data_IF_368672480345
#
_entry.id   IF_368672480345
#
_cell.length_a   1.000
_cell.length_b   1.000
_cell.length_c   1.000
_cell.angle_alpha   90.00
_cell.angle_beta   90.00
_cell.angle_gamma   90.00
#
_symmetry.space_group_name_H-M   'P 1'
#
loop_
_entity.id
_entity.type
_entity.pdbx_description
1 polymer ?
#
# COMPACT_ATOMS: atom_id res chain seq x y z
N UNK A 1 32.16 15.80 28.30
CA UNK A 1 31.82 14.19 28.52
C UNK A 1 31.19 13.31 27.88
N UNK A 2 31.00 12.11 28.12
CA UNK A 2 29.83 11.08 28.01
C UNK A 2 30.44 9.96 28.51
N UNK A 3 29.60 9.49 29.55
CA UNK A 3 30.04 8.38 30.33
C UNK A 3 28.30 7.75 30.11
N UNK A 4 28.76 6.53 29.65
CA UNK A 4 27.60 5.31 29.51
C UNK A 4 28.13 3.77 30.32
N UNK A 5 26.84 3.80 30.85
CA UNK A 5 26.50 2.65 32.33
C UNK A 5 25.51 1.80 31.23
N UNK A 6 25.95 0.12 31.21
CA UNK A 6 25.29 -0.63 30.33
C UNK A 6 25.04 -1.93 31.51
N UNK A 7 23.79 -2.58 32.02
CA UNK A 7 23.95 -3.74 32.70
C UNK A 7 22.68 -4.55 32.14
N UNK A 8 23.29 -5.89 31.45
CA UNK A 8 22.90 -6.67 30.75
C UNK A 8 21.87 -7.69 31.57
N UNK A 9 20.54 -7.89 31.54
CA UNK A 9 20.35 -8.89 32.08
C UNK A 9 20.13 -10.66 31.68
N UNK A 10 19.98 -11.18 32.81
CA UNK A 10 19.86 -13.28 32.18
C UNK A 10 18.59 -13.23 30.82
N UNK A 11 17.68 -12.27 31.12
CA UNK A 11 16.59 -11.96 29.86
C UNK A 11 17.12 -11.82 28.55
N UNK A 12 18.52 -11.27 28.79
CA UNK A 12 18.64 -9.85 27.56
C UNK A 12 18.28 -8.96 27.68
N UNK A 13 18.07 -8.44 28.58
CA UNK A 13 17.36 -6.95 28.37
C UNK A 13 18.68 -6.15 28.77
N UNK A 14 18.51 -5.15 27.92
CA UNK A 14 19.78 -3.98 28.46
C UNK A 14 19.53 -2.65 29.22
N UNK A 15 19.82 -2.71 30.24
CA UNK A 15 19.21 -1.35 30.73
C UNK A 15 20.51 -0.04 30.40
N UNK A 16 20.65 0.89 30.06
CA UNK A 16 21.50 1.83 29.55
C UNK A 16 20.99 3.61 30.50
N UNK A 17 22.07 3.64 30.90
CA UNK A 17 22.28 5.37 31.32
C UNK A 17 22.86 5.98 30.97
N UNK A 18 22.79 7.10 30.11
CA UNK A 18 23.28 8.01 29.42
C UNK A 18 23.66 9.17 30.12
N UNK A 19 24.61 9.61 30.34
CA UNK A 19 24.95 11.08 31.59
C UNK A 19 26.06 11.75 30.50
N UNK A 20 25.58 12.80 30.21
CA UNK A 20 26.55 13.87 29.02
C UNK A 20 26.37 15.05 29.10
N UNK A 21 27.41 16.11 28.79
CA UNK A 21 27.58 17.06 28.61
C UNK A 21 27.85 18.03 27.30
N UNK A 22 26.65 19.21 26.82
CA UNK A 22 26.69 19.01 25.45
C UNK A 22 26.62 20.65 25.42
N UNK A 23 27.33 21.31 24.49
CA UNK A 23 27.53 22.45 24.57
C UNK A 23 26.46 23.43 22.98
N UNK A 24 26.17 24.22 23.54
CA UNK A 24 25.35 25.09 22.85
C UNK A 24 26.00 26.25 22.41
N UNK A 25 26.94 26.45 21.41
CA UNK A 25 26.85 27.68 20.93
C UNK A 25 26.25 28.91 19.86
N UNK A 26 24.84 28.62 20.03
CA UNK A 26 23.69 29.15 19.67
C UNK A 26 22.50 28.51 20.64
N UNK A 27 21.50 29.19 20.87
CA UNK A 27 20.16 28.68 21.54
C UNK A 27 19.32 27.69 21.04
N UNK A 28 19.22 26.65 21.39
CA UNK A 28 18.65 25.47 20.56
C UNK A 28 17.45 25.08 21.96
N UNK A 29 16.45 24.62 21.41
CA UNK A 29 15.07 23.94 22.17
C UNK A 29 15.54 22.85 23.26
N UNK A 30 16.78 22.33 23.01
CA UNK A 30 17.22 20.39 23.68
C UNK A 30 17.92 20.15 22.58
N UNK A 31 17.81 18.55 22.42
CA UNK A 31 18.49 17.87 22.11
C UNK A 31 17.48 16.77 21.56
N UNK A 32 17.79 15.83 20.57
CA UNK A 32 17.30 14.66 20.43
C UNK A 32 17.79 13.53 20.10
N UNK A 33 17.61 11.94 20.93
CA UNK A 33 18.18 10.75 21.05
C UNK A 33 17.38 9.84 20.08
N UNK A 34 18.23 9.67 19.24
CA UNK A 34 17.33 8.20 18.41
C UNK A 34 17.52 7.23 18.64
N UNK A 35 17.17 6.11 19.02
CA UNK A 35 17.33 4.39 19.86
C UNK A 35 16.35 3.96 18.69
N UNK A 36 17.26 2.73 18.11
CA UNK A 36 17.08 1.82 16.69
C UNK A 36 15.95 0.90 17.21
N UNK A 37 14.66 1.12 16.65
CA UNK A 37 13.36 0.09 17.28
C UNK A 37 13.89 -1.58 16.02
N UNK A 38 15.01 -1.61 15.79
CA UNK A 38 15.26 -2.93 15.11
C UNK A 38 16.62 -3.12 15.55
N UNK A 39 17.17 -4.25 16.43
CA UNK A 39 18.28 -4.61 16.65
C UNK A 39 19.18 -5.35 15.26
N UNK A 40 20.46 -5.24 15.23
CA UNK A 40 21.38 -5.94 13.98
C UNK A 40 22.67 -6.20 14.59
N UNK A 41 23.19 -7.39 14.12
CA UNK A 41 24.58 -7.89 14.83
C UNK A 41 24.79 -8.04 12.97
N UNK A 42 26.52 -8.02 13.17
CA UNK A 42 27.15 -8.13 11.84
C UNK A 42 26.79 -9.85 11.31
N UNK A 43 26.19 -10.52 12.83
CA UNK A 43 26.50 -12.14 12.43
C UNK A 43 24.99 -12.90 12.01
N UNK A 44 23.92 -11.77 12.12
CA UNK A 44 22.81 -12.10 12.43
C UNK A 44 22.44 -10.98 11.23
N UNK A 45 21.59 -11.97 9.97
CA UNK A 45 21.25 -11.14 8.99
C UNK A 45 19.32 -10.78 9.19
N UNK A 46 18.55 -11.07 9.78
CA UNK A 46 17.40 -10.70 10.15
C UNK A 46 17.55 -9.78 11.67
N UNK A 47 16.86 -8.76 11.31
CA UNK A 47 16.53 -7.72 12.19
C UNK A 47 15.93 -8.02 13.14
N UNK A 48 16.29 -8.14 14.73
CA UNK A 48 15.12 -8.16 15.78
C UNK A 48 14.57 -7.22 16.31
N UNK A 49 13.72 -7.14 16.78
CA UNK A 49 12.18 -6.62 17.16
C UNK A 49 12.84 -5.59 18.23
N UNK A 50 12.70 -4.62 18.38
CA UNK A 50 13.27 -4.43 19.95
C UNK A 50 11.96 -3.75 20.66
N UNK A 51 11.82 -3.94 21.88
CA UNK A 51 10.60 -2.93 22.82
C UNK A 51 11.40 -1.79 23.81
N UNK A 52 11.47 -0.47 23.84
CA UNK A 52 12.47 0.47 24.38
C UNK A 52 11.25 1.18 25.73
N UNK A 53 11.80 0.62 26.60
CA UNK A 53 11.02 0.94 28.29
C UNK A 53 11.26 1.35 29.44
N UNK A 54 11.14 1.89 30.27
CA UNK A 54 11.38 2.62 31.55
C UNK A 54 12.56 4.16 30.96
N UNK A 55 11.89 4.66 29.71
CA UNK A 55 12.27 5.68 29.93
C UNK A 55 12.53 7.00 30.89
N UNK A 56 13.65 7.37 31.24
CA UNK A 56 13.35 8.32 32.31
C UNK A 56 14.85 9.29 31.63
N UNK A 57 14.87 10.97 32.03
CA UNK A 57 15.24 11.81 31.62
C UNK A 57 15.25 13.12 32.95
N UNK A 58 16.18 13.09 33.08
CA UNK A 58 16.24 14.52 34.10
C UNK A 58 15.79 16.03 33.76
N UNK A 59 15.09 15.96 32.41
CA UNK A 59 14.55 16.80 31.73
C UNK A 59 13.38 16.82 31.39
N UNK A 60 12.62 17.75 30.93
CA UNK A 60 11.11 17.51 30.15
C UNK A 60 11.51 17.11 28.65
N UNK A 61 10.95 16.13 28.83
CA UNK A 61 10.82 15.18 27.65
C UNK A 61 9.98 14.75 26.82
N UNK A 62 9.85 14.45 25.36
CA UNK A 62 8.82 13.38 24.89
C UNK A 62 9.09 12.45 23.67
N UNK A 63 8.49 11.72 23.44
CA UNK A 63 9.19 10.13 22.99
C UNK A 63 7.89 10.23 21.40
N UNK A 64 8.78 10.04 20.43
CA UNK A 64 8.04 9.92 18.96
C UNK A 64 8.99 8.92 18.21
N UNK A 65 7.17 8.02 17.79
CA UNK A 65 8.16 6.93 16.64
C UNK A 65 7.96 7.13 15.25
N UNK A 66 9.37 6.62 14.75
CA UNK A 66 9.51 7.45 13.61
C UNK A 66 9.78 5.87 12.73
N UNK A 67 8.78 5.35 12.33
CA UNK A 67 8.35 4.02 11.49
C UNK A 67 9.33 4.48 10.18
N UNK A 68 9.31 5.26 10.11
CA UNK A 68 10.37 5.67 8.28
C UNK A 68 11.83 4.89 8.72
N UNK A 69 12.55 5.65 9.85
CA UNK A 69 13.86 4.67 10.02
C UNK A 69 13.93 4.39 10.85
N UNK A 70 12.64 3.38 11.93
CA UNK A 70 12.61 2.52 12.28
C UNK A 70 13.22 2.95 13.71
N UNK A 71 12.90 4.08 14.37
CA UNK A 71 13.75 4.67 15.82
C UNK A 71 12.81 4.85 16.71
N UNK A 72 12.92 5.60 17.58
CA UNK A 72 12.33 6.10 18.77
C UNK A 72 13.11 7.80 19.37
N UNK A 73 12.61 8.95 18.97
CA UNK A 73 13.26 9.96 19.15
C UNK A 73 12.71 10.16 20.82
N UNK A 74 13.60 10.44 21.07
CA UNK A 74 13.34 11.26 22.53
C UNK A 74 14.06 12.86 22.38
N UNK A 75 12.86 13.56 22.42
CA UNK A 75 13.00 14.86 21.96
C UNK A 75 13.36 15.46 23.81
N UNK A 76 14.63 15.77 24.17
CA UNK A 76 14.57 16.41 25.27
C UNK A 76 14.82 17.51 25.45
N UNK A 77 14.15 18.40 25.93
CA UNK A 77 13.77 20.39 26.42
C UNK A 77 12.46 20.50 25.97
N UNK A 78 12.35 21.82 26.01
CA UNK A 78 10.85 22.70 26.06
C UNK A 78 10.59 23.60 25.16
N UNK A 79 9.65 23.49 24.00
CA UNK A 79 9.70 23.80 22.97
C UNK A 79 9.79 25.58 22.93
N UNK A 80 9.13 26.32 24.34
CA UNK A 80 9.17 27.28 24.25
C UNK A 80 10.25 28.08 25.00
N UNK A 81 11.35 27.17 25.40
CA UNK A 81 12.43 27.90 26.08
C UNK A 81 13.34 26.97 25.42
N UNK A 82 14.89 27.78 24.87
CA UNK A 82 15.82 27.92 24.65
C UNK A 82 16.79 27.88 26.06
N UNK A 83 17.69 27.07 25.58
CA UNK A 83 19.40 26.67 25.89
C UNK A 83 20.61 27.10 25.61
N UNK A 84 21.45 27.60 26.44
CA UNK A 84 22.75 27.92 25.71
C UNK A 84 23.94 27.34 26.27
N UNK A 85 25.27 27.43 26.23
CA UNK A 85 26.17 26.86 26.44
C UNK A 85 26.52 25.47 27.12
N UNK A 86 26.88 25.67 27.90
CA UNK A 86 27.29 23.88 28.70
C UNK A 86 25.89 23.43 29.34
N UNK A 87 25.12 22.67 28.70
CA UNK A 87 24.05 21.89 29.57
C UNK A 87 24.24 20.13 29.71
N UNK A 88 23.91 19.76 30.82
CA UNK A 88 24.43 18.23 31.03
C UNK A 88 22.78 17.55 31.20
N UNK A 89 22.61 16.32 30.41
CA UNK A 89 21.80 15.53 30.56
C UNK A 89 21.80 13.88 31.17
N UNK A 90 20.83 13.17 31.65
CA UNK A 90 20.84 12.22 32.20
C UNK A 90 19.45 11.24 31.10
N UNK A 91 20.00 10.40 30.49
CA UNK A 91 18.82 9.47 29.85
C UNK A 91 19.19 8.22 30.49
N UNK A 92 18.07 7.80 30.79
CA UNK A 92 18.13 5.99 31.02
C UNK A 92 16.71 5.26 30.60
N UNK A 93 17.23 3.83 30.03
CA UNK A 93 15.90 3.47 29.00
C UNK A 93 16.29 2.05 29.50
N UNK A 94 15.40 0.69 28.74
CA UNK A 94 15.71 -0.44 28.43
C UNK A 94 15.16 -1.03 27.70
N UNK A 95 16.36 -1.80 26.85
CA UNK A 95 16.04 -2.20 25.74
C UNK A 95 15.59 -3.62 25.87
N UNK A 96 14.28 -4.04 25.64
CA UNK A 96 13.81 -5.66 24.92
C UNK A 96 14.14 -6.00 24.15
N UNK A 97 15.12 -7.19 23.78
CA UNK A 97 15.43 -7.66 22.52
C UNK A 97 14.25 -9.43 22.23
N UNK A 98 13.49 -8.83 21.19
CA UNK A 98 13.24 -10.27 20.42
C UNK A 98 13.95 -11.75 20.58
N UNK A 99 13.64 -12.89 20.82
CA UNK A 99 14.33 -14.23 21.08
C UNK A 99 15.16 -14.10 19.46
N UNK A 100 16.46 -14.63 19.47
CA UNK A 100 17.22 -14.89 18.23
C UNK A 100 16.33 -16.79 18.35
N UNK A 101 16.76 -17.19 16.95
CA UNK A 101 16.39 -18.66 16.42
C UNK A 101 17.40 -19.10 15.57
N UNK A 102 17.94 -18.22 14.88
CA UNK A 102 19.06 -18.75 14.09
C UNK A 102 20.67 -18.80 13.57
N UNK A 103 21.10 -18.55 15.72
CA UNK A 103 22.45 -19.01 16.07
C UNK A 103 22.45 -19.81 16.48
N UNK A 104 23.54 -20.61 16.92
CA UNK A 104 24.40 -21.50 17.74
C UNK A 104 25.39 -20.44 18.72
N UNK A 105 25.44 -19.81 19.46
CA UNK A 105 25.67 -19.18 20.28
C UNK A 105 25.11 -18.25 20.52
N UNK A 106 24.99 -17.15 21.71
CA UNK A 106 24.74 -15.95 22.21
C UNK A 106 25.41 -14.83 21.63
N UNK A 107 25.48 -13.66 21.61
CA UNK A 107 26.48 -12.58 21.78
C UNK A 107 26.00 -11.08 22.75
N UNK A 108 26.70 -10.55 22.98
CA UNK A 108 26.44 -9.10 23.38
C UNK A 108 26.61 -8.07 22.20
N UNK A 109 26.02 -7.53 21.68
CA UNK A 109 26.06 -6.35 20.37
C UNK A 109 25.38 -5.33 20.49
N UNK A 110 26.58 -4.06 20.99
CA UNK A 110 25.77 -2.75 21.71
C UNK A 110 26.54 -2.02 21.20
N UNK A 111 26.10 -0.99 20.09
CA UNK A 111 26.33 0.36 20.08
C UNK A 111 26.48 1.39 21.03
N UNK A 112 27.75 1.59 21.72
CA UNK A 112 27.12 2.28 22.81
C UNK A 112 27.35 3.72 22.88
N UNK A 113 27.47 4.38 21.49
CA UNK A 113 27.49 5.71 21.12
C UNK A 113 27.45 5.44 19.88
N UNK A 114 26.28 6.13 19.12
CA UNK A 114 26.53 6.71 17.96
C UNK A 114 25.94 7.97 17.56
N UNK A 115 27.42 8.80 17.43
CA UNK A 115 27.15 10.55 17.38
C UNK A 115 27.14 11.38 15.90
N UNK A 116 26.47 12.01 15.60
CA UNK A 116 26.86 12.96 14.08
C UNK A 116 27.23 14.48 14.62
N UNK A 117 28.37 14.21 15.24
CA UNK A 117 29.07 15.28 15.64
C UNK A 117 30.51 14.71 17.39
N UNK A 118 31.08 16.27 17.15
CA UNK A 118 32.81 15.45 17.75
C UNK A 118 32.23 15.01 19.17
N UNK A 119 32.83 14.45 19.65
CA UNK A 119 32.48 13.54 21.20
C UNK A 119 33.77 13.37 21.26
N UNK A 120 34.44 13.95 22.73
CA UNK A 120 35.51 13.29 23.53
C UNK A 120 34.95 13.29 25.29
N UNK A 121 36.05 12.61 25.77
CA UNK A 121 35.91 12.34 27.04
C UNK A 121 35.50 10.83 27.44
N UNK A 122 34.67 10.14 26.47
CA UNK A 122 33.83 9.25 26.19
C UNK A 122 34.24 8.11 27.18
N UNK A 123 33.70 7.40 28.51
CA UNK A 123 33.63 6.56 29.36
C UNK A 123 32.34 5.29 29.31
N UNK A 124 32.60 4.15 29.44
CA UNK A 124 31.96 3.49 28.90
C UNK A 124 31.55 2.24 30.69
N UNK A 125 30.75 1.33 31.11
CA UNK A 125 31.03 0.16 32.38
C UNK A 125 29.92 -0.53 31.48
N UNK A 126 30.46 -1.93 31.34
CA UNK A 126 29.39 -2.70 30.47
C UNK A 126 29.47 -4.16 31.59
N UNK A 127 27.94 -4.38 32.23
CA UNK A 127 28.35 -5.33 33.49
C UNK A 127 27.25 -6.54 32.98
N UNK A 128 27.75 -7.60 32.01
CA UNK A 128 27.25 -9.06 31.78
C UNK A 128 26.51 -9.55 33.14
N UNK A 129 25.16 -10.34 33.01
CA UNK A 129 24.69 -11.19 34.02
C UNK A 129 25.48 -12.12 34.89
N UNK A 130 26.48 -12.69 33.84
CA UNK A 130 27.72 -14.26 34.12
C UNK A 130 29.09 -13.96 33.92
N UNK A 131 29.74 -14.70 34.43
CA UNK A 131 31.23 -14.79 33.83
C UNK A 131 30.90 -14.98 32.20
N UNK A 132 32.52 -14.59 31.37
CA UNK A 132 32.20 -14.83 30.14
C UNK A 132 34.05 -14.71 29.63
N UNK A 133 34.30 -15.29 28.54
CA UNK A 133 35.31 -15.20 28.11
C UNK A 133 36.13 -14.07 27.99
N UNK A 134 36.86 -13.53 28.62
CA UNK A 134 37.84 -12.17 28.25
C UNK A 134 38.42 -12.22 26.42
N UNK A 135 39.13 -13.37 26.13
CA UNK A 135 39.40 -13.34 24.91
C UNK A 135 38.53 -13.21 23.61
N UNK A 136 37.25 -13.13 24.16
CA UNK A 136 35.72 -13.04 22.93
C UNK A 136 35.49 -11.33 23.04
N UNK A 137 35.81 -10.78 23.65
CA UNK A 137 35.64 -9.52 23.50
C UNK A 137 36.33 -8.50 22.23
N UNK A 138 35.35 -7.95 21.21
CA UNK A 138 35.68 -7.14 20.27
C UNK A 138 35.22 -5.49 20.30
N UNK A 139 35.86 -4.83 20.29
CA UNK A 139 35.41 -3.34 20.02
C UNK A 139 35.84 -2.91 18.21
N UNK A 140 35.14 -2.00 18.00
CA UNK A 140 35.08 -1.06 16.67
C UNK A 140 34.88 0.16 16.93
N UNK A 141 35.30 1.26 16.40
CA UNK A 141 34.99 2.36 16.63
C UNK A 141 35.89 3.41 15.39
N UNK A 142 34.60 4.56 14.86
CA UNK A 142 34.90 5.41 14.14
C UNK A 142 33.49 5.52 13.42
N UNK A 143 33.84 6.22 12.29
CA UNK A 143 32.97 6.21 10.62
C UNK A 143 32.22 4.77 10.49
N UNK A 144 31.00 4.34 10.12
CA UNK A 144 30.37 3.64 10.02
C UNK A 144 30.78 2.04 9.11
N UNK A 145 30.86 1.02 9.39
CA UNK A 145 31.58 0.11 8.75
C UNK A 145 33.82 0.30 9.03
N UNK A 146 33.63 1.10 10.17
CA UNK A 146 35.45 0.77 10.01
C UNK A 146 35.08 0.00 11.61
N UNK A 147 36.60 -1.10 11.21
CA UNK A 147 36.70 -1.85 11.94
C UNK A 147 38.62 -1.16 12.80
N UNK A 148 38.61 -0.10 13.40
CA UNK A 148 39.71 0.52 13.88
C UNK A 148 39.05 -0.07 15.70
N UNK A 149 39.78 0.50 16.26
CA UNK A 149 39.81 0.07 17.36
C UNK A 149 40.78 1.26 18.10
N UNK A 150 40.34 2.22 18.84
CA UNK A 150 40.63 3.59 19.79
C UNK A 150 40.17 2.83 21.15
N UNK A 151 39.48 1.94 21.55
CA UNK A 151 39.24 2.01 22.78
C UNK A 151 40.37 1.35 23.87
N UNK A 152 40.49 1.58 24.98
CA UNK A 152 41.08 0.73 26.43
C UNK A 152 40.39 0.80 27.09
N UNK A 153 40.28 -0.71 27.52
CA UNK A 153 39.04 -1.38 28.32
C UNK A 153 40.46 -2.48 29.65
N UNK A 154 39.74 -2.47 30.87
CA UNK A 154 40.30 -3.63 31.47
C UNK A 154 38.60 -4.44 32.00
N UNK A 155 38.79 -5.83 32.61
CA UNK A 155 37.75 -6.11 32.91
C UNK A 155 37.70 -6.74 34.20
N UNK A 156 36.42 -6.20 34.97
CA UNK A 156 36.89 -6.65 36.62
C UNK A 156 35.29 -7.85 37.09
N UNK A 157 35.66 -9.04 37.46
CA UNK A 157 35.10 -9.83 37.23
C UNK A 157 33.98 -10.18 35.79
N UNK A 158 33.03 -9.97 35.76
CA UNK A 158 31.96 -9.49 34.75
C UNK A 158 31.53 -8.39 33.92
N UNK A 159 32.14 -7.44 34.62
CA UNK A 159 32.36 -5.91 34.47
C UNK A 159 33.71 -5.66 33.15
N UNK A 160 33.24 -4.92 32.49
CA UNK A 160 34.13 -4.04 31.30
C UNK A 160 34.17 -2.60 31.60
N UNK A 161 35.09 -2.60 31.99
CA UNK A 161 34.99 -1.09 32.21
C UNK A 161 36.40 -0.50 31.23
N UNK A 162 35.89 0.52 30.09
CA UNK A 162 36.81 0.80 29.27
C UNK A 162 36.51 2.64 28.58
N UNK A 163 37.75 3.40 27.78
CA UNK A 163 37.05 4.36 27.53
C UNK A 163 37.93 4.58 25.97
N UNK A 164 37.10 6.03 25.36
CA UNK A 164 37.58 5.92 23.95
C UNK A 164 39.10 6.88 24.32
N UNK A 165 40.07 6.99 23.17
CA UNK A 165 41.23 6.95 23.58
C UNK A 165 41.33 8.46 21.89
N UNK A 166 41.24 9.47 22.97
CA UNK A 166 40.47 10.76 21.55
C UNK A 166 39.31 11.18 21.41
N UNK A 167 38.97 11.92 20.19
CA UNK A 167 37.72 12.94 19.75
C UNK A 167 37.29 12.00 18.54
N UNK A 168 36.10 11.27 19.11
CA UNK A 168 34.97 10.32 18.34
C UNK A 168 34.26 11.83 17.33
N UNK A 169 34.45 11.59 15.70
CA UNK A 169 34.38 12.02 15.09
C UNK A 169 33.09 11.81 14.04
N UNK A 170 31.54 11.84 14.18
CA UNK A 170 31.03 11.56 13.36
C UNK A 170 30.74 9.81 12.97
N UNK A 171 31.12 9.47 14.39
CA UNK A 171 31.49 8.10 14.90
C UNK A 171 30.35 7.50 15.18
N UNK A 172 30.45 5.93 15.51
CA UNK A 172 30.18 4.90 16.79
C UNK A 172 31.18 4.15 17.54
N UNK A 173 31.14 4.03 18.73
CA UNK A 173 31.35 2.83 19.33
C UNK A 173 30.61 1.55 19.42
N UNK A 174 30.91 0.36 18.55
CA UNK A 174 30.35 -0.73 19.29
C UNK A 174 31.02 -1.91 20.01
N UNK A 175 30.51 -2.39 21.00
CA UNK A 175 30.76 -3.64 21.69
C UNK A 175 30.14 -4.55 21.67
N UNK A 176 31.40 -5.85 21.00
CA UNK A 176 30.60 -6.98 21.18
C UNK A 176 31.34 -7.75 22.61
N UNK A 177 30.58 -8.79 22.80
CA UNK A 177 31.18 -10.12 23.17
C UNK A 177 30.35 -11.57 23.09
N UNK A 178 30.96 -12.32 22.18
CA UNK A 178 30.47 -13.93 21.74
C UNK A 178 30.63 -14.38 22.67
N UNK A 179 29.23 -15.29 23.14
CA UNK A 179 29.21 -15.83 24.06
C UNK A 179 28.95 -17.63 23.68
N UNK A 180 28.82 -17.69 24.85
CA UNK A 180 28.32 -19.50 24.59
C UNK A 180 26.98 -19.78 24.63
N UNK A 181 26.50 -20.82 23.95
CA UNK A 181 24.90 -20.90 23.96
C UNK A 181 24.10 -21.26 24.84
N UNK A 182 22.97 -20.89 25.14
CA UNK A 182 22.26 -20.70 26.33
C UNK A 182 22.85 -19.74 27.27
N UNK A 183 23.66 -18.89 27.27
CA UNK A 183 24.15 -17.66 27.84
C UNK A 183 22.95 -16.71 28.78
N UNK A 184 21.62 -16.71 27.73
CA UNK A 184 20.88 -15.92 28.33
C UNK A 184 19.71 -16.54 27.76
N UNK A 185 18.57 -16.43 29.02
CA UNK A 185 17.29 -16.84 29.14
C UNK A 185 16.42 -15.60 28.52
N UNK A 186 16.31 -15.56 27.15
CA UNK A 186 15.41 -14.69 26.44
C UNK A 186 14.17 -15.38 26.46
N UNK A 187 12.73 -14.62 27.37
CA UNK A 187 11.78 -15.07 27.06
C UNK A 187 10.86 -14.72 25.01
N UNK A 188 12.10 -13.86 24.59
CA UNK A 188 11.43 -13.05 23.63
C UNK A 188 10.70 -11.42 23.74
N UNK A 189 10.09 -10.61 22.79
CA UNK A 189 9.10 -9.94 23.23
C UNK A 189 7.74 -9.89 23.13
N UNK A 190 7.05 -10.30 23.29
CA UNK A 190 5.57 -10.17 23.35
C UNK A 190 5.22 -9.47 21.84
N UNK A 191 4.44 -9.90 21.51
CA UNK A 191 3.44 -9.57 20.03
C UNK A 191 2.71 -7.82 20.83
N UNK A 192 3.31 -6.87 20.08
CA UNK A 192 2.61 -5.62 20.16
C UNK A 192 0.92 -6.02 20.84
N UNK A 193 0.06 -6.09 21.49
CA UNK A 193 -1.47 -6.26 21.25
C UNK A 193 -2.44 -5.62 20.11
N UNK A 194 -3.07 -5.88 19.27
CA UNK A 194 -3.49 -5.87 18.58
C UNK A 194 -4.02 -4.48 18.57
N UNK A 195 -3.85 -3.28 18.05
CA UNK A 195 -3.96 -1.73 18.50
C UNK A 195 -5.50 -1.55 17.79
N UNK A 196 -5.96 -0.68 18.55
CA UNK A 196 -7.59 -0.13 18.67
C UNK A 196 -8.20 -0.58 17.27
N UNK A 197 -7.43 0.31 16.59
CA UNK A 197 -7.50 0.00 14.66
C UNK A 197 -7.84 -1.49 14.80
N UNK A 198 -6.99 -2.44 14.90
CA UNK A 198 -7.42 -3.47 14.49
C UNK A 198 -8.28 -4.13 14.74
N UNK A 199 -8.60 -3.71 15.91
CA UNK A 199 -10.08 -4.42 16.81
C UNK A 199 -10.94 -3.97 16.29
N UNK A 200 -10.83 -2.60 15.48
CA UNK A 200 -12.33 -2.67 14.61
C UNK A 200 -12.32 -2.47 13.35
N UNK A 201 -11.54 -2.49 12.36
CA UNK A 201 -10.83 -2.63 11.11
C UNK A 201 -11.77 -4.17 10.89
N UNK A 202 -11.44 -4.78 11.95
CA UNK A 202 -11.71 -6.51 11.26
C UNK A 202 -13.21 -6.71 11.09
N UNK A 203 -13.79 -5.98 12.06
CA UNK A 203 -15.22 -6.41 12.39
C UNK A 203 -16.14 -5.29 11.09
N UNK A 204 -15.74 -4.30 11.33
CA UNK A 204 -16.06 -3.38 10.01
C UNK A 204 -15.91 -4.27 8.48
N UNK A 205 -14.78 -5.09 8.19
CA UNK A 205 -14.47 -5.81 7.09
C UNK A 205 -15.42 -7.08 7.21
N UNK A 206 -15.49 -7.31 7.93
CA UNK A 206 -16.81 -8.49 8.20
C UNK A 206 -18.03 -7.78 7.81
N UNK A 207 -18.50 -6.91 8.37
CA UNK A 207 -19.70 -5.75 8.13
C UNK A 207 -19.89 -5.53 6.72
N UNK A 208 -18.63 -5.36 6.23
CA UNK A 208 -18.97 -5.09 4.65
C UNK A 208 -18.93 -5.82 3.48
N UNK A 209 -18.33 -7.03 3.63
CA UNK A 209 -18.50 -8.26 2.63
C UNK A 209 -19.88 -8.43 3.18
N UNK A 210 -20.25 -8.85 4.07
CA UNK A 210 -21.30 -9.36 4.65
C UNK A 210 -22.60 -8.17 3.66
N UNK A 211 -22.50 -6.90 3.94
CA UNK A 211 -23.72 -6.31 3.07
C UNK A 211 -23.11 -6.56 1.59
N UNK A 212 -22.14 -6.13 1.08
CA UNK A 212 -21.59 -6.74 -0.51
C UNK A 212 -22.18 -8.13 -0.93
N UNK A 213 -22.19 -9.19 0.01
CA UNK A 213 -22.69 -10.41 -0.44
C UNK A 213 -24.19 -10.40 -0.24
N UNK A 214 -24.83 -9.70 0.64
CA UNK A 214 -26.51 -9.46 0.71
C UNK A 214 -26.50 -8.25 -0.14
N UNK A 215 -26.20 -7.52 -1.04
CA UNK A 215 -25.94 -7.45 -2.24
C UNK A 215 -25.98 -7.57 -3.46
N UNK A 216 -25.23 -8.62 -3.70
CA UNK A 216 -24.81 -9.57 -4.50
C UNK A 216 -25.96 -10.69 -4.74
N UNK A 217 -26.57 -11.06 -3.92
CA UNK A 217 -27.62 -12.28 -3.68
C UNK A 217 -29.40 -11.68 -3.88
N UNK A 218 -28.92 -10.36 -3.22
CA UNK A 218 -30.42 -9.61 -3.73
C UNK A 218 -30.66 -9.02 -5.13
N UNK A 219 -29.25 -8.37 -5.67
CA UNK A 219 -29.35 -7.95 -7.09
C UNK A 219 -28.63 -7.96 -8.10
N UNK A 220 -27.46 -9.31 -7.79
CA UNK A 220 -26.32 -9.49 -8.74
C UNK A 220 -26.51 -10.42 -9.21
N UNK A 221 -27.67 -12.04 -8.56
CA UNK A 221 -28.07 -13.07 -9.12
C UNK A 221 -28.63 -12.84 -10.59
N UNK A 222 -27.95 -13.67 -11.22
CA UNK A 222 -28.30 -13.75 -12.81
C UNK A 222 -29.47 -15.09 -12.60
N UNK A 223 -30.53 -14.45 -13.72
CA UNK A 223 -31.71 -15.35 -13.90
C UNK A 223 -31.17 -16.86 -14.55
N UNK A 224 -31.69 -18.03 -13.78
CA UNK A 224 -31.32 -19.10 -15.03
C UNK A 224 -31.62 -18.96 -16.43
N UNK A 225 -30.73 -18.57 -17.29
CA UNK A 225 -30.53 -18.80 -18.44
C UNK A 225 -31.12 -19.74 -19.07
N UNK A 226 -32.63 -20.32 -19.73
CA UNK A 226 -33.11 -20.61 -20.18
C UNK A 226 -32.69 -20.70 -21.41
N UNK A 227 -31.75 -22.29 -22.24
CA UNK A 227 -31.24 -21.87 -23.69
C UNK A 227 -32.58 -22.71 -24.58
N UNK A 228 -33.44 -21.66 -24.79
CA UNK A 228 -34.68 -22.25 -25.51
C UNK A 228 -33.62 -21.07 -27.51
N UNK A 229 -33.49 -22.37 -28.43
CA UNK A 229 -33.75 -21.98 -29.66
C UNK A 229 -34.56 -21.27 -30.51
N UNK A 230 -34.75 -19.95 -30.38
CA UNK A 230 -35.77 -19.08 -30.88
C UNK A 230 -35.03 -18.68 -32.39
N UNK A 231 -35.98 -19.03 -33.15
CA UNK A 231 -36.02 -18.68 -34.71
C UNK A 231 -36.20 -16.76 -34.85
N UNK A 232 -37.05 -16.45 -34.00
CA UNK A 232 -37.16 -15.12 -34.30
C UNK A 232 -37.52 -14.07 -33.34
N UNK A 233 -36.88 -12.46 -33.63
CA UNK A 233 -36.74 -12.06 -32.09
C UNK A 233 -37.65 -11.81 -31.34
N UNK A 234 -37.73 -11.40 -30.26
CA UNK A 234 -38.62 -11.37 -29.11
C UNK A 234 -39.82 -10.24 -29.95
N UNK A 235 -40.82 -9.98 -29.57
CA UNK A 235 -41.53 -9.25 -29.47
C UNK A 235 -41.75 -7.80 -29.37
N UNK A 236 -41.66 -6.88 -30.48
CA UNK A 236 -41.17 -5.52 -30.40
C UNK A 236 -39.54 -5.10 -30.35
N UNK A 237 -38.72 -6.21 -31.05
CA UNK A 237 -37.55 -5.84 -30.88
C UNK A 237 -37.61 -6.13 -32.50
N UNK A 238 -36.29 -5.03 -33.31
CA UNK A 238 -36.10 -5.05 -34.42
C UNK A 238 -34.30 -5.69 -34.16
N UNK A 239 -33.77 -5.44 -35.48
CA UNK A 239 -32.44 -5.82 -35.80
C UNK A 239 -31.43 -4.62 -34.94
N UNK A 240 -31.77 -3.87 -34.78
CA UNK A 240 -30.25 -2.86 -34.19
C UNK A 240 -30.77 -3.09 -32.81
N UNK A 241 -32.10 -3.09 -32.17
CA UNK A 241 -32.44 -4.01 -30.33
C UNK A 241 -31.26 -5.25 -30.44
N UNK A 242 -31.68 -5.89 -31.46
CA UNK A 242 -31.09 -7.14 -31.12
C UNK A 242 -29.48 -7.48 -31.02
N UNK A 243 -28.67 -6.56 -32.19
CA UNK A 243 -27.28 -5.99 -31.58
C UNK A 243 -26.99 -5.37 -30.47
N UNK A 244 -27.76 -4.35 -30.60
CA UNK A 244 -27.26 -3.75 -29.09
C UNK A 244 -27.70 -4.33 -28.14
N UNK A 245 -28.40 -5.22 -27.17
CA UNK A 245 -28.71 -6.50 -26.60
C UNK A 245 -27.69 -7.49 -26.31
N UNK A 246 -27.34 -7.89 -27.95
CA UNK A 246 -25.79 -8.42 -28.26
C UNK A 246 -24.51 -7.62 -27.83
N UNK A 247 -24.17 -6.65 -28.58
CA UNK A 247 -22.91 -6.27 -28.18
C UNK A 247 -22.40 -5.32 -27.32
N UNK A 248 -23.89 -4.52 -26.64
CA UNK A 248 -23.69 -3.37 -25.68
C UNK A 248 -23.63 -1.86 -26.97
N UNK A 249 -24.01 -2.33 -28.15
CA UNK A 249 -23.62 -1.03 -29.38
C UNK A 249 -24.44 -1.48 -30.65
N UNK A 250 -24.52 -0.26 -31.38
CA UNK A 250 -25.16 -0.25 -32.50
C UNK A 250 -23.64 0.38 -33.83
N UNK A 251 -23.49 -1.00 -34.42
CA UNK A 251 -22.62 -0.57 -35.43
C UNK A 251 -23.11 0.01 -37.17
N UNK A 252 -22.31 -0.13 -37.98
CA UNK A 252 -23.07 0.05 -39.36
C UNK A 252 -23.58 -1.29 -39.97
N UNK A 253 -22.86 -2.29 -39.24
CA UNK A 253 -23.55 -3.99 -39.56
C UNK A 253 -25.15 -4.00 -39.46
N UNK A 254 -25.17 -3.71 -37.97
CA UNK A 254 -26.55 -3.95 -37.77
C UNK A 254 -27.65 -3.03 -38.14
N UNK A 255 -27.12 -1.47 -38.97
CA UNK A 255 -28.03 -0.82 -39.90
C UNK A 255 -28.42 -1.14 -41.13
N UNK A 256 -27.61 -2.17 -41.78
CA UNK A 256 -27.30 -2.66 -43.02
C UNK A 256 -28.42 -4.13 -42.42
N UNK A 257 -28.81 -4.50 -41.51
CA UNK A 257 -29.45 -5.82 -40.95
C UNK A 257 -30.67 -5.03 -41.34
N UNK A 258 -31.26 -4.15 -41.28
CA UNK A 258 -32.43 -3.63 -41.38
C UNK A 258 -33.39 -4.06 -42.54
N UNK A 259 -32.19 -4.05 -43.47
CA UNK A 259 -32.70 -4.20 -44.65
C UNK A 259 -33.08 -5.76 -44.95
N UNK A 260 -32.96 -6.56 -44.60
CA UNK A 260 -33.33 -7.84 -44.35
C UNK A 260 -34.44 -7.68 -43.14
N UNK A 261 -34.65 -7.54 -42.35
CA UNK A 261 -35.65 -6.97 -41.54
C UNK A 261 -36.74 -6.53 -41.60
N UNK A 262 -36.44 -5.50 -42.70
CA UNK A 262 -37.89 -4.44 -43.34
C UNK A 262 -38.79 -5.49 -44.79
N UNK A 263 -37.27 -6.45 -45.03
CA UNK A 263 -37.78 -7.67 -46.23
C UNK A 263 -38.91 -8.24 -45.37
N UNK A 264 -38.33 -8.91 -44.43
CA UNK A 264 -39.22 -10.10 -44.11
C UNK A 264 -40.67 -9.21 -43.22
N UNK A 265 -40.53 -8.15 -43.21
CA UNK A 265 -41.99 -7.22 -42.63
C UNK A 265 -42.49 -7.14 -44.11
N UNK A 266 -41.93 -7.23 -45.35
CA UNK A 266 -42.92 -7.14 -46.89
C UNK A 266 -42.56 -5.14 -46.67
N UNK A 267 -41.94 -4.93 -46.45
CA UNK A 267 -41.72 -2.83 -47.05
C UNK A 267 -41.00 -3.11 -47.99
N UNK A 268 -40.45 -3.95 -48.47
CA UNK A 268 -39.23 -3.94 -49.68
C UNK A 268 -38.69 -5.68 -50.05
N UNK A 269 -38.02 -5.52 -51.54
CA UNK A 269 -37.58 -6.55 -52.05
C UNK A 269 -36.25 -6.41 -52.19
N UNK A 270 -35.34 -7.25 -52.45
CA UNK A 270 -33.76 -7.28 -52.37
C UNK A 270 -33.78 -8.12 -53.56
N UNK A 271 -33.28 -8.16 -54.97
CA UNK A 271 -32.61 -8.42 -55.86
C UNK A 271 -31.53 -8.27 -56.18
N UNK A 272 -30.89 -9.51 -56.97
CA UNK A 272 -29.64 -9.94 -57.22
C UNK A 272 -29.39 -9.69 -58.67
N UNK A 273 -29.05 -8.48 -59.32
CA UNK A 273 -28.43 -8.57 -60.52
C UNK A 273 -26.88 -8.60 -60.92
N UNK A 274 -26.53 -9.49 -61.36
CA UNK A 274 -25.03 -10.12 -61.57
C UNK A 274 -23.88 -9.12 -60.04
N UNK A 275 -23.51 -8.37 -59.99
CA UNK A 275 -22.94 -7.92 -59.04
C UNK A 275 -23.31 -6.91 -58.10
N UNK A 276 -24.29 -6.69 -58.60
CA UNK A 276 -25.24 -5.29 -57.81
C UNK A 276 -26.35 -5.69 -57.20
N UNK A 277 -26.55 -5.22 -56.10
CA UNK A 277 -28.44 -5.51 -55.50
C UNK A 277 -29.33 -4.52 -56.24
N UNK A 278 -30.42 -4.97 -56.36
CA UNK A 278 -31.61 -3.71 -56.59
C UNK A 278 -32.28 -3.85 -55.55
N UNK A 279 -32.87 -2.68 -54.56
CA UNK A 279 -34.10 -2.80 -53.47
C UNK A 279 -35.06 -2.13 -54.25
N UNK A 280 -35.98 -2.87 -53.93
CA UNK A 280 -37.30 -2.42 -54.55
C UNK A 280 -38.31 -1.97 -53.42
N UNK A 281 -39.31 -0.81 -53.69
CA UNK A 281 -39.94 -0.54 -52.29
C UNK A 281 -41.25 -1.22 -52.76
N UNK A 282 -42.04 -1.81 -51.52
CA UNK A 282 -43.18 -2.87 -52.05
C UNK A 282 -44.27 -1.92 -51.39
N UNK A 283 -43.93 -0.83 -50.21
CA UNK A 283 -44.93 -0.26 -49.73
C UNK A 283 -44.21 0.85 -48.77
N UNK A 284 -45.39 1.92 -48.27
CA UNK A 284 -44.76 3.12 -47.36
C UNK A 284 -44.18 2.69 -46.07
N UNK A 285 -43.71 2.86 -45.28
CA UNK A 285 -43.27 2.53 -43.81
C UNK A 285 -44.79 3.06 -43.18
N UNK A 286 -45.51 1.90 -42.29
CA UNK A 286 -46.55 2.46 -41.03
C UNK A 286 -46.46 1.66 -39.78
N UNK A 287 -45.15 1.70 -39.87
CA UNK A 287 -44.60 1.21 -38.26
C UNK A 287 -44.16 2.27 -37.53
N UNK A 288 -44.23 2.10 -36.46
CA UNK A 288 -44.12 3.00 -34.83
C UNK A 288 -42.65 3.20 -34.47
N UNK A 289 -41.74 2.46 -34.75
CA UNK A 289 -40.32 2.56 -34.84
C UNK A 289 -39.45 3.82 -35.73
N UNK A 290 -38.63 4.96 -35.17
CA UNK A 290 -38.19 5.63 -35.62
C UNK A 290 -37.07 6.02 -36.75
N UNK A 291 -36.08 4.90 -36.03
CA UNK A 291 -35.01 4.09 -36.92
C UNK A 291 -35.65 4.08 -38.23
N UNK A 292 -36.61 2.74 -38.12
CA UNK A 292 -37.06 2.02 -39.54
C UNK A 292 -38.17 2.94 -39.93
N UNK A 293 -38.16 3.75 -39.96
CA UNK A 293 -39.03 5.17 -40.34
C UNK A 293 -38.01 6.08 -41.03
N UNK A 294 -37.12 6.67 -40.42
CA UNK A 294 -36.07 7.57 -40.97
C UNK A 294 -35.41 6.24 -42.11
N UNK A 295 -34.98 5.06 -42.16
CA UNK A 295 -34.14 4.21 -43.05
C UNK A 295 -35.19 4.15 -44.14
N UNK A 296 -36.25 4.15 -44.39
CA UNK A 296 -36.90 3.45 -45.11
C UNK A 296 -37.04 5.35 -46.27
N UNK A 297 -37.58 6.16 -45.00
CA UNK A 297 -37.41 7.43 -45.92
C UNK A 297 -35.91 8.18 -47.03
N UNK A 298 -35.28 8.12 -46.09
CA UNK A 298 -33.75 7.93 -46.59
C UNK A 298 -33.17 7.33 -47.46
N UNK A 299 -33.63 6.04 -47.90
CA UNK A 299 -33.27 5.17 -48.58
C UNK A 299 -34.06 5.37 -49.85
N UNK A 300 -35.45 5.58 -50.13
CA UNK A 300 -36.23 5.86 -51.23
C UNK A 300 -36.09 6.91 -51.17
N UNK A 301 -35.56 8.16 -50.77
CA UNK A 301 -35.51 9.68 -51.30
C UNK A 301 -35.40 9.88 -52.78
N UNK A 302 -34.95 8.96 -53.08
CA UNK A 302 -34.46 9.30 -55.01
C UNK A 302 -35.63 8.62 -55.75
N UNK A 303 -36.16 7.59 -55.54
CA UNK A 303 -36.54 6.52 -56.23
C UNK A 303 -37.14 5.21 -55.63
N UNK A 304 -38.04 4.69 -56.18
CA UNK A 304 -38.76 3.79 -55.57
C UNK A 304 -37.61 2.06 -55.82
N UNK A 305 -37.08 2.40 -56.80
CA UNK A 305 -35.86 1.34 -56.90
C UNK A 305 -34.64 1.96 -56.90
N UNK A 306 -33.86 1.41 -56.18
CA UNK A 306 -32.86 1.82 -55.48
C UNK A 306 -31.16 0.54 -55.92
N UNK A 307 -30.52 0.84 -56.53
CA UNK A 307 -29.09 -0.04 -56.51
C UNK A 307 -27.97 0.30 -55.58
N UNK A 308 -27.37 -0.80 -55.29
CA UNK A 308 -25.97 -0.40 -53.95
C UNK A 308 -25.23 0.38 -55.17
N UNK A 309 -25.47 0.81 -56.17
CA UNK A 309 -23.91 1.82 -57.19
C UNK A 309 -24.87 3.20 -56.18
N UNK A 310 -26.33 3.58 -56.16
CA UNK A 310 -27.11 4.54 -56.02
C UNK A 310 -26.29 5.07 -54.60
N UNK A 311 -26.37 4.18 -53.55
CA UNK A 311 -26.39 4.47 -52.20
C UNK A 311 -24.74 4.64 -52.28
N UNK A 312 -23.86 4.26 -53.09
CA UNK A 312 -22.16 4.49 -52.27
C UNK A 312 -21.97 5.82 -52.82
N UNK A 313 -21.15 6.16 -51.27
CA UNK A 313 -21.03 7.71 -50.64
C UNK A 313 -21.83 8.25 -50.34
N UNK A 314 -23.25 8.36 -50.35
CA UNK A 314 -24.56 9.09 -49.85
C UNK A 314 -25.31 8.64 -48.76
N UNK A 315 -25.40 6.80 -48.58
CA UNK A 315 -25.70 7.03 -47.42
C UNK A 315 -25.47 6.40 -46.72
N UNK A 316 -24.28 6.63 -46.18
CA UNK A 316 -23.18 6.79 -45.02
C UNK A 316 -23.90 7.28 -43.45
N UNK A 317 -24.34 8.78 -44.24
CA UNK A 317 -25.02 9.88 -42.94
C UNK A 317 -26.35 9.46 -42.53
N UNK A 318 -27.07 8.98 -43.24
CA UNK A 318 -28.61 7.69 -42.70
C UNK A 318 -27.56 6.78 -41.71
N UNK A 319 -26.71 6.23 -41.86
CA UNK A 319 -26.37 4.93 -41.08
C UNK A 319 -25.53 5.50 -39.70
N UNK A 320 -24.40 6.52 -40.01
CA UNK A 320 -24.16 6.91 -38.83
C UNK A 320 -25.29 7.85 -38.20
N UNK A 321 -26.23 8.40 -38.60
CA UNK A 321 -27.20 9.11 -37.65
C UNK A 321 -27.94 8.15 -36.77
N UNK A 322 -28.47 6.76 -37.37
CA UNK A 322 -28.85 5.79 -36.76
C UNK A 322 -28.07 5.23 -35.68
N UNK A 323 -26.76 5.17 -35.85
CA UNK A 323 -26.20 4.62 -35.01
C UNK A 323 -25.61 5.40 -33.62
N UNK A 324 -25.62 6.73 -33.86
CA UNK A 324 -25.50 7.80 -33.37
C UNK A 324 -26.30 7.72 -32.26
N UNK A 325 -27.78 7.77 -33.01
CA UNK A 325 -29.09 7.67 -32.44
C UNK A 325 -29.40 6.44 -31.49
N UNK A 326 -28.43 5.09 -31.72
CA UNK A 326 -28.77 4.22 -30.81
C UNK A 326 -28.00 4.35 -29.79
N UNK A 327 -26.80 4.71 -29.83
CA UNK A 327 -25.66 4.28 -29.10
C UNK A 327 -25.68 5.53 -27.93
N UNK A 328 -26.64 6.65 -28.17
CA UNK A 328 -26.98 7.67 -27.60
C UNK A 328 -27.28 7.03 -25.64
N UNK A 329 -26.71 8.07 -25.14
CA UNK A 329 -27.27 7.75 -23.54
C UNK A 329 -28.71 7.69 -23.32
N UNK A 330 -29.73 8.63 -24.09
CA UNK A 330 -30.95 8.05 -23.66
C UNK A 330 -31.69 7.13 -23.94
N UNK A 331 -31.00 6.39 -25.25
CA UNK A 331 -32.06 5.11 -25.66
C UNK A 331 -31.37 4.08 -24.55
N UNK A 332 -30.40 3.75 -24.14
CA UNK A 332 -29.66 3.35 -23.47
C UNK A 332 -30.40 2.57 -22.35
N UNK A 333 -31.61 3.63 -21.86
CA UNK A 333 -32.06 3.08 -20.77
C UNK A 333 -33.55 2.11 -20.54
N UNK A 334 -33.61 1.70 -22.09
CA UNK A 334 -34.99 1.20 -22.34
C UNK A 334 -34.73 -0.46 -22.17
N UNK A 335 -33.60 -0.82 -22.46
CA UNK A 335 -33.02 -2.15 -22.43
C UNK A 335 -32.59 -2.83 -21.25
N UNK A 336 -31.73 -1.88 -20.42
CA UNK A 336 -31.39 -2.02 -19.31
C UNK A 336 -31.95 -1.76 -18.15
N UNK A 337 -32.47 -2.61 -16.85
CA UNK A 337 -33.43 -2.20 -15.66
C UNK A 337 -32.19 -1.53 -14.97
N UNK A 338 -33.15 -0.18 -14.76
CA UNK A 338 -32.26 0.48 -13.89
C UNK A 338 -31.69 -0.04 -12.54
N UNK A 339 -30.66 0.22 -11.82
CA UNK A 339 -30.25 -0.48 -10.81
C UNK A 339 -30.83 0.83 -9.63
N UNK A 340 -31.35 0.50 -8.07
CA UNK A 340 -32.04 1.36 -7.62
C UNK A 340 -30.84 2.71 -7.23
N UNK A 341 -31.27 3.36 -6.86
CA UNK A 341 -30.28 4.68 -7.12
C UNK A 341 -29.61 4.77 -5.81
N UNK A 342 -29.88 4.10 -4.80
CA UNK A 342 -29.75 3.13 -3.29
C UNK A 342 -29.02 2.77 -3.38
N UNK A 343 -28.26 1.95 -4.67
CA UNK A 343 -27.59 1.11 -4.84
C UNK A 343 -26.15 1.82 -5.33
N UNK A 344 -26.09 2.49 -6.14
CA UNK A 344 -25.19 3.17 -6.67
C UNK A 344 -24.32 4.22 -5.75
N UNK A 345 -25.05 4.63 -4.87
CA UNK A 345 -24.76 5.46 -3.75
C UNK A 345 -23.76 4.48 -2.76
N UNK A 346 -24.20 3.34 -2.55
CA UNK A 346 -23.54 2.51 -1.92
C UNK A 346 -22.04 1.75 -2.26
N UNK A 347 -21.61 2.12 -3.29
CA UNK A 347 -20.80 1.76 -3.95
C UNK A 347 -19.40 2.38 -4.70
N UNK A 348 -19.94 3.93 -4.10
CA UNK A 348 -19.22 5.20 -4.42
C UNK A 348 -18.29 5.53 -2.84
#
# INVERSE_FOLDING_TARGET
SYDINVQVGEDESIKVVESFDAYFATPKHGIIRKLPTRWRTDTINTPRRTSIENISVDSKFVTEKDLGNQELDIRIGDSEKTVSGLQHYEIGYTYRIDKENESSFDEFYYNLIEEQRDVSNITFTIRLPKEFDISRIGFSSGVAGSTNNNVIYYVDGNTIHGFYDGILSYGSITARVALDDGYYNNPGVSAPAPGKAIKIAIPAIVIFLAVVFILWYLYGRDEKKVSAVEFYPPDGMNSLDMQFYYKGEVDSDGVVSLLAYLASKGYLTIEQDGRKYVIHKVKDYDGNDEDERYFMTHLFSTSDDVTSSMLRNKFYRTVDHIVDNNNSKSNKKHIFEELPKTVIVSCV
#
